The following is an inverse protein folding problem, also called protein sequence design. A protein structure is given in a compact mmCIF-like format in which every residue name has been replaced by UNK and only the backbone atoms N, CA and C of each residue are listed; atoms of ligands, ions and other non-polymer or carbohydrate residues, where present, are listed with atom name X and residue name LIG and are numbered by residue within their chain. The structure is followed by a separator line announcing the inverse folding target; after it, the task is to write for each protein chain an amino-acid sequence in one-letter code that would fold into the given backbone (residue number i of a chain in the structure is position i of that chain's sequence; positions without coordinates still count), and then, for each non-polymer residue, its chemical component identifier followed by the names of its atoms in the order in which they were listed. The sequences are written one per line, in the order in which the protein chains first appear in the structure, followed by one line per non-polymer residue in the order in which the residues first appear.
data_IF_903016239145
#
_entry.id   IF_903016239145
#
_cell.length_a   1.000
_cell.length_b   1.000
_cell.length_c   1.000
_cell.angle_alpha   90.00
_cell.angle_beta   90.00
_cell.angle_gamma   90.00
#
_symmetry.space_group_name_H-M   'P 1'
#
loop_
_entity.id
_entity.type
_entity.pdbx_description
1 polymer ?
#
# COMPACT_ATOMS: atom_id res chain seq x y z
N UNK A 1 14.61 -3.65 21.94
CA UNK A 1 13.24 -2.88 21.13
C UNK A 1 13.72 -1.84 20.02
N UNK A 2 13.90 -1.89 19.27
CA UNK A 2 13.87 -0.81 18.17
C UNK A 2 12.89 -0.64 17.04
N UNK A 3 12.81 0.27 16.31
CA UNK A 3 11.99 0.66 15.10
C UNK A 3 12.74 1.56 14.58
N UNK A 4 12.01 1.28 13.41
CA UNK A 4 12.53 2.02 12.19
C UNK A 4 11.43 2.68 11.46
N UNK A 5 11.34 3.60 11.08
CA UNK A 5 10.35 4.09 9.90
C UNK A 5 10.84 4.49 8.87
N UNK A 6 9.58 3.91 7.75
CA UNK A 6 10.23 3.55 6.44
C UNK A 6 8.64 4.40 5.49
N UNK A 7 9.48 5.21 4.56
CA UNK A 7 8.25 5.36 3.51
C UNK A 7 8.20 5.00 2.44
N UNK A 8 7.16 4.16 2.03
CA UNK A 8 6.96 3.16 0.65
C UNK A 8 6.10 3.53 0.12
N UNK A 9 5.76 4.24 -1.24
CA UNK A 9 5.04 4.36 -2.39
C UNK A 9 4.90 3.14 -3.09
N UNK A 10 3.89 3.10 -3.94
CA UNK A 10 3.39 1.93 -4.56
C UNK A 10 2.11 2.35 -5.32
N UNK A 11 2.13 1.49 -6.55
CA UNK A 11 0.49 1.71 -7.36
C UNK A 11 -0.53 0.33 -7.33
N UNK A 12 -1.53 0.58 -7.37
CA UNK A 12 -2.72 -0.53 -7.15
C UNK A 12 -3.21 -0.78 -8.07
N UNK A 13 -3.88 -1.90 -8.89
CA UNK A 13 -5.31 -1.75 -9.58
C UNK A 13 -5.95 -2.68 -9.31
N UNK A 14 -7.02 -2.63 -9.43
CA UNK A 14 -8.54 -3.79 -8.84
C UNK A 14 -8.30 -4.44 -10.20
N UNK A 15 -8.20 -6.02 -9.98
CA UNK A 15 -8.46 -6.49 -11.47
C UNK A 15 -9.72 -7.13 -11.79
N UNK A 16 -11.12 -6.49 -10.69
CA UNK A 16 -12.27 -6.76 -10.74
C UNK A 16 -12.85 -5.73 -11.34
N UNK A 17 -12.29 -4.58 -11.47
CA UNK A 17 -13.19 -3.71 -11.60
C UNK A 17 -12.24 -2.11 -12.46
N UNK A 18 -10.99 -2.51 -12.68
CA UNK A 18 -9.88 -1.69 -13.35
C UNK A 18 -9.51 -0.67 -12.82
N UNK A 19 -10.34 -0.21 -11.51
CA UNK A 19 -9.62 1.03 -10.51
C UNK A 19 -8.04 1.06 -10.57
N UNK A 20 -7.39 2.37 -10.82
CA UNK A 20 -5.82 2.04 -10.52
C UNK A 20 -5.64 3.72 -9.66
N UNK A 21 -5.07 3.17 -8.27
CA UNK A 21 -4.59 4.56 -7.47
C UNK A 21 -3.14 4.56 -7.19
N UNK A 22 -2.34 5.29 -6.37
CA UNK A 22 -1.27 5.49 -6.17
C UNK A 22 -1.53 5.63 -4.64
N UNK A 23 -0.40 4.94 -3.84
CA UNK A 23 -0.25 5.17 -2.11
C UNK A 23 0.81 5.06 -1.59
N UNK A 24 1.02 6.23 -0.51
CA UNK A 24 2.18 6.51 0.42
C UNK A 24 1.55 6.21 1.22
N UNK A 25 2.67 5.10 1.74
CA UNK A 25 2.61 4.72 3.36
C UNK A 25 4.11 4.58 4.39
N UNK A 26 3.78 5.36 5.57
CA UNK A 26 4.25 5.43 6.36
C UNK A 26 4.60 3.62 7.14
N UNK A 27 5.54 3.23 7.53
CA UNK A 27 5.64 2.35 7.84
C UNK A 27 6.17 2.07 9.20
N UNK A 28 5.84 1.64 10.66
CA UNK A 28 6.82 1.78 11.40
C UNK A 28 7.04 0.06 11.33
N UNK A 29 8.44 -0.45 11.35
CA UNK A 29 8.72 -1.40 12.11
C UNK A 29 9.53 -1.92 12.90
N UNK A 30 8.83 -2.46 13.94
CA UNK A 30 9.41 -2.46 15.00
C UNK A 30 10.41 -4.18 15.33
N UNK A 31 11.30 -4.22 16.00
CA UNK A 31 11.62 -5.47 16.50
C UNK A 31 12.07 -5.35 17.90
N UNK A 32 11.19 -6.23 18.28
CA UNK A 32 11.14 -6.59 20.22
C UNK A 32 12.70 -7.66 20.33
N UNK A 33 12.30 -7.66 21.24
CA UNK A 33 13.58 -8.46 22.25
C UNK A 33 13.75 -9.87 22.33
N UNK A 34 12.95 -10.24 21.59
CA UNK A 34 12.80 -11.67 20.99
C UNK A 34 12.75 -11.89 19.71
N UNK A 35 13.30 -11.04 18.84
CA UNK A 35 13.49 -10.70 17.62
C UNK A 35 12.43 -10.69 16.62
N UNK A 36 11.14 -10.76 17.40
CA UNK A 36 9.83 -10.88 16.01
C UNK A 36 9.86 -9.23 15.41
N UNK A 37 9.20 -9.72 14.73
CA UNK A 37 9.03 -8.25 13.77
C UNK A 37 7.60 -8.14 13.86
N UNK A 38 7.38 -6.67 13.74
CA UNK A 38 6.06 -6.16 13.82
C UNK A 38 5.80 -4.90 12.55
N UNK A 39 5.17 -4.84 11.88
CA UNK A 39 4.92 -3.85 10.73
C UNK A 39 3.68 -2.79 11.26
N UNK A 40 3.61 -1.50 11.18
CA UNK A 40 2.31 -1.24 11.51
C UNK A 40 1.88 -0.04 10.27
N UNK A 41 0.98 0.31 9.16
CA UNK A 41 0.93 0.82 8.10
C UNK A 41 -0.11 1.97 8.87
N UNK A 42 0.55 3.18 8.18
CA UNK A 42 -0.71 4.60 8.23
C UNK A 42 -0.54 4.92 6.40
N UNK A 43 -1.31 5.34 5.87
CA UNK A 43 -2.07 6.20 4.43
C UNK A 43 -2.55 7.62 5.19
N UNK A 44 -1.95 8.43 4.71
CA UNK A 44 -2.09 9.87 5.41
C UNK A 44 -2.37 9.77 7.02
N UNK A 45 -1.73 9.63 7.50
CA UNK A 45 -1.41 9.61 9.05
C UNK A 45 -2.78 8.95 10.00
N UNK A 46 -3.48 7.81 8.96
CA UNK A 46 -4.69 7.04 9.47
C UNK A 46 -3.89 5.57 9.84
N UNK A 47 -4.11 4.85 10.71
CA UNK A 47 -3.81 3.37 10.86
C UNK A 47 -4.78 3.14 9.76
N UNK A 48 -4.13 1.84 8.86
CA UNK A 48 -4.37 0.85 7.79
C UNK A 48 -3.83 -0.25 8.23
N UNK A 49 -4.83 -1.43 7.68
CA UNK A 49 -4.28 -2.73 7.36
C UNK A 49 -3.22 -2.58 6.05
N UNK A 50 -2.29 -3.82 6.83
CA UNK A 50 -0.91 -3.80 5.72
C UNK A 50 -1.65 -3.97 4.33
N UNK A 51 -1.25 -3.32 2.68
CA UNK A 51 -1.56 -3.07 1.99
C UNK A 51 -1.22 -3.89 1.37
N UNK A 52 -0.18 -5.17 2.00
CA UNK A 52 0.10 -6.30 1.34
C UNK A 52 -0.61 -8.09 1.95
N UNK A 53 -1.27 -7.48 3.02
CA UNK A 53 -1.96 -8.47 3.64
C UNK A 53 -3.66 -8.30 3.37
N UNK A 54 -3.94 -7.12 3.43
CA UNK A 54 -5.47 -7.39 3.28
C UNK A 54 -5.88 -6.12 2.72
N UNK A 55 -5.22 -5.73 0.55
CA UNK A 55 -5.92 -4.95 0.06
C UNK A 55 -7.55 -4.26 -0.19
N UNK A 56 -7.80 -3.63 -0.29
CA UNK A 56 -8.88 -3.65 -0.66
C UNK A 56 -9.59 -2.48 -1.84
N UNK A 57 -10.26 -2.64 -2.38
CA UNK A 57 -10.45 -1.53 -4.15
C UNK A 57 -11.66 -0.94 -3.10
N UNK A 58 -11.08 0.69 -2.73
CA UNK A 58 -11.46 2.03 -2.31
C UNK A 58 -13.29 2.00 -2.96
N UNK A 59 -13.35 1.55 -4.61
CA UNK A 59 -14.36 2.10 -5.57
C UNK A 59 -15.24 0.87 -5.87
N UNK A 60 -15.09 -0.15 -5.42
CA UNK A 60 -15.60 -1.99 -5.52
C UNK A 60 -14.92 -2.72 -4.24
N UNK A 61 -14.88 -2.56 -3.52
CA UNK A 61 -14.67 -3.54 -2.48
C UNK A 61 -13.97 -5.06 -2.39
N UNK A 62 -13.72 -5.06 -3.74
CA UNK A 62 -12.95 -6.57 -4.03
C UNK A 62 -10.91 -6.05 -3.65
N UNK A 63 -11.16 -7.42 -3.38
CA UNK A 63 -9.62 -7.73 -2.70
C UNK A 63 -8.63 -8.15 -3.81
N UNK A 64 -9.51 -8.43 -4.94
CA UNK A 64 -8.16 -8.80 -6.63
C UNK A 64 -7.17 -7.90 -6.65
N UNK A 65 -6.56 -7.30 -6.11
CA UNK A 65 -5.48 -5.81 -5.91
C UNK A 65 -4.21 -6.45 -6.59
N UNK A 66 -4.01 -6.19 -7.80
CA UNK A 66 -2.26 -6.20 -8.36
C UNK A 66 -1.68 -4.86 -7.79
N UNK A 67 -0.43 -5.06 -6.88
CA UNK A 67 0.55 -3.90 -6.54
C UNK A 67 1.63 -4.26 -7.24
N UNK A 68 2.10 -2.84 -7.74
CA UNK A 68 3.14 -2.32 -8.87
C UNK A 68 4.08 -1.45 -8.15
N UNK A 69 5.27 -0.84 -8.61
CA UNK A 69 6.25 -0.01 -8.75
C UNK A 69 5.27 1.49 -8.53
N UNK A 70 5.35 2.41 -8.01
CA UNK A 70 4.69 3.67 -8.12
C UNK A 70 4.56 4.70 -9.42
N UNK A 71 4.25 4.94 -9.47
CA UNK A 71 3.93 6.15 -10.96
C UNK A 71 3.14 5.11 -12.18
N UNK A 72 2.92 3.89 -12.07
CA UNK A 72 2.17 2.76 -13.20
C UNK A 72 1.20 3.40 -13.17
N UNK A 73 0.20 4.10 -12.43
CA UNK A 73 -1.22 4.29 -12.54
C UNK A 73 -0.67 5.88 -13.23
N UNK A 74 -0.27 6.87 -12.51
CA UNK A 74 0.05 8.21 -13.34
C UNK A 74 0.77 7.81 -14.88
N UNK A 75 1.66 6.89 -14.98
CA UNK A 75 1.97 6.41 -16.51
C UNK A 75 0.83 6.13 -17.52
N UNK A 76 -0.55 5.44 -17.14
CA UNK A 76 -1.74 4.96 -17.73
C UNK A 76 -2.24 6.31 -18.04
N UNK A 77 -2.93 7.11 -17.31
CA UNK A 77 -3.69 8.27 -17.16
C UNK A 77 -2.80 9.61 -18.41
N UNK A 78 -1.39 9.10 -18.16
CA UNK A 78 -0.98 10.05 -19.21
C UNK A 78 -1.13 9.19 -20.78
N UNK A 79 -1.06 8.34 -21.14
CA UNK A 79 -1.78 7.48 -22.18
C UNK A 79 -2.96 7.70 -22.39
N UNK A 80 -3.82 8.01 -21.66
CA UNK A 80 -5.22 7.58 -22.02
C UNK A 80 -5.86 9.40 -22.86
N UNK A 81 -4.99 10.62 -22.82
CA UNK A 81 -4.89 11.98 -22.98
C UNK A 81 -4.17 11.81 -24.66
#
# INVERSE_FOLDING_TARGET
MHSEHVQRADSFTCLDCGHGWEGVYDIDVTVDEHARISAAHRLEERRVPSPLESPCCPKCESHKIRIMRPGRVAAARLRER
#
